data_IF_267869733170
#
_entry.id   IF_267869733170
#
_cell.length_a   1.000
_cell.length_b   1.000
_cell.length_c   1.000
_cell.angle_alpha   90.00
_cell.angle_beta   90.00
_cell.angle_gamma   90.00
#
_symmetry.space_group_name_H-M   'P 1'
#
loop_
_entity.id
_entity.type
_entity.pdbx_description
1 polymer ?
#
# COMPACT_ATOMS: atom_id res chain seq x y z
N UNK A 1 -5.91 -18.04 5.97
CA UNK A 1 -5.80 -16.98 6.03
C UNK A 1 -4.06 -16.64 6.74
N UNK A 2 -3.20 -15.95 6.07
CA UNK A 2 -1.92 -15.46 6.56
C UNK A 2 -1.48 -14.49 6.05
N UNK A 3 -0.69 -14.13 6.63
CA UNK A 3 0.57 -12.17 5.86
C UNK A 3 1.31 -13.36 5.18
N UNK A 4 1.91 -12.77 3.87
CA UNK A 4 2.65 -13.50 3.04
C UNK A 4 3.72 -12.49 3.40
N UNK A 5 5.05 -12.83 3.63
CA UNK A 5 5.99 -11.80 3.45
C UNK A 5 7.04 -11.60 2.52
N UNK A 6 7.54 -10.31 2.09
CA UNK A 6 8.66 -10.43 1.12
C UNK A 6 9.73 -9.26 1.53
N UNK A 7 10.50 -9.56 1.29
CA UNK A 7 12.05 -8.64 1.79
C UNK A 7 11.73 -7.28 1.40
N UNK A 8 11.91 -6.27 2.14
CA UNK A 8 11.12 -4.65 2.35
C UNK A 8 11.37 -4.32 0.93
N UNK A 9 10.02 -4.18 0.55
CA UNK A 9 10.24 -3.77 -0.97
C UNK A 9 9.35 -2.22 -0.13
N UNK A 10 9.94 -1.23 -1.41
CA UNK A 10 9.80 0.38 -1.69
C UNK A 10 9.55 0.68 -2.67
N UNK A 11 8.25 1.20 -3.09
CA UNK A 11 7.98 2.28 -4.63
C UNK A 11 7.23 3.49 -4.24
N UNK A 12 6.85 3.99 -5.03
CA UNK A 12 6.17 5.21 -4.83
C UNK A 12 4.30 5.15 -5.97
N UNK A 13 3.44 6.04 -5.58
CA UNK A 13 2.36 6.14 -6.11
C UNK A 13 2.49 6.68 -7.27
N UNK A 14 1.81 6.25 -8.45
CA UNK A 14 2.00 6.37 -9.95
C UNK A 14 0.63 7.45 -10.20
N UNK A 15 -0.08 7.51 -9.07
CA UNK A 15 -1.05 8.56 -9.45
C UNK A 15 -1.81 9.23 -7.77
N UNK A 16 -1.89 10.14 -7.78
CA UNK A 16 -2.49 10.67 -6.52
C UNK A 16 -3.74 10.04 -5.85
N UNK A 17 -3.88 9.74 -4.81
CA UNK A 17 -5.08 9.24 -3.96
C UNK A 17 -6.04 10.06 -2.92
N UNK A 18 -6.80 9.74 -2.76
CA UNK A 18 -8.00 10.36 -1.38
C UNK A 18 -7.91 9.71 -0.45
N UNK A 19 -8.63 10.14 0.69
CA UNK A 19 -8.72 9.48 1.85
C UNK A 19 -10.20 8.73 1.53
N UNK A 20 -10.51 8.35 0.74
CA UNK A 20 -11.91 7.48 0.28
C UNK A 20 -11.65 6.22 -0.99
N UNK A 21 -10.19 6.17 -1.69
CA UNK A 21 -10.26 5.48 -2.92
C UNK A 21 -9.52 4.45 -1.98
N UNK A 22 -9.99 3.09 -2.69
CA UNK A 22 -9.78 1.83 -2.76
C UNK A 22 -8.85 0.71 -3.38
N UNK A 23 -8.39 1.63 -4.14
CA UNK A 23 -7.44 1.10 -5.23
C UNK A 23 -6.28 2.32 -5.14
N UNK A 24 -4.81 1.88 -5.44
CA UNK A 24 -3.37 2.47 -4.99
C UNK A 24 -2.62 2.05 -6.34
N UNK A 25 -2.54 2.97 -7.53
CA UNK A 25 -1.27 2.73 -8.74
C UNK A 25 0.19 2.53 -8.30
N UNK A 26 0.69 1.78 -8.10
CA UNK A 26 2.28 1.94 -8.27
C UNK A 26 3.08 2.07 -9.15
N UNK A 27 4.43 2.38 -8.82
CA UNK A 27 5.22 2.83 -10.06
C UNK A 27 5.71 0.99 -9.84
N UNK A 28 6.17 -0.06 -9.40
CA UNK A 28 6.61 -0.98 -9.19
C UNK A 28 5.97 -1.84 -8.58
N UNK A 29 5.09 -3.41 -8.77
CA UNK A 29 4.85 -4.04 -7.49
C UNK A 29 5.79 -5.42 -7.50
N UNK A 30 6.55 -5.41 -8.06
CA UNK A 30 7.65 -6.81 -8.23
C UNK A 30 7.75 -7.44 -7.23
N UNK A 31 8.22 -6.56 -6.44
CA UNK A 31 8.45 -6.97 -5.22
C UNK A 31 7.33 -7.43 -4.06
N UNK A 32 5.95 -7.21 -4.37
CA UNK A 32 4.79 -7.51 -3.27
C UNK A 32 5.18 -9.02 -3.19
N UNK A 33 4.53 -9.59 -2.62
CA UNK A 33 4.08 -11.19 -2.10
C UNK A 33 2.95 -11.34 -2.95
N UNK A 34 2.95 -12.95 -3.88
CA UNK A 34 1.89 -13.17 -4.40
C UNK A 34 0.71 -13.10 -3.26
N UNK A 35 -0.47 -12.49 -3.77
CA UNK A 35 -1.79 -13.15 -2.77
C UNK A 35 -2.92 -13.90 -3.25
N UNK A 36 -2.74 -15.34 -2.41
CA UNK A 36 -4.22 -16.39 -3.16
C UNK A 36 -4.33 -16.67 -1.45
N UNK A 37 -5.90 -16.76 -2.12
CA UNK A 37 -6.65 -17.43 -0.73
C UNK A 37 -7.01 -16.44 0.14
N UNK A 38 -7.40 -15.26 -0.33
CA UNK A 38 -7.37 -14.28 0.72
C UNK A 38 -6.36 -14.04 2.04
N UNK A 39 -5.14 -14.11 1.59
CA UNK A 39 -3.88 -13.58 2.18
C UNK A 39 -4.01 -12.25 1.64
N UNK A 40 -3.43 -11.35 2.56
CA UNK A 40 -3.32 -9.48 2.65
C UNK A 40 -1.62 -9.52 3.01
N UNK A 41 -1.27 -8.24 2.55
CA UNK A 41 -0.15 -8.06 3.52
C UNK A 41 -0.53 -6.47 3.83
N UNK A 42 0.42 -6.01 4.29
CA UNK A 42 0.21 -4.12 5.14
C UNK A 42 1.90 -3.38 4.18
N UNK A 43 0.87 -2.04 3.73
CA UNK A 43 1.92 -1.09 3.33
C UNK A 43 1.61 0.15 4.05
N UNK A 44 2.62 0.74 4.22
CA UNK A 44 2.89 2.14 4.89
C UNK A 44 2.88 3.33 3.53
N UNK A 45 2.26 3.90 3.64
CA UNK A 45 2.23 5.23 2.47
C UNK A 45 2.75 6.08 3.61
N UNK A 46 3.62 6.88 2.66
CA UNK A 46 4.20 8.32 3.40
C UNK A 46 3.96 9.19 2.17
N UNK A 47 3.73 10.30 2.68
CA UNK A 47 3.78 11.64 2.03
C UNK A 47 5.39 11.99 1.23
N UNK A 48 6.15 11.58 1.99
CA UNK A 48 7.55 11.56 1.39
C UNK A 48 8.13 12.44 2.20
N UNK A 49 7.29 13.55 3.52
CA UNK A 49 7.66 14.43 4.31
C UNK A 49 7.87 13.63 5.58
N UNK A 50 7.09 12.52 5.90
CA UNK A 50 6.51 11.68 6.80
C UNK A 50 5.55 12.56 7.80
N UNK A 51 5.19 13.32 7.22
CA UNK A 51 4.18 14.73 8.08
C UNK A 51 2.57 13.14 7.83
N UNK A 52 2.66 12.67 7.26
CA UNK A 52 1.22 12.27 7.14
C UNK A 52 1.48 10.70 6.66
N UNK A 53 1.50 9.38 7.90
CA UNK A 53 1.58 7.82 7.44
C UNK A 53 0.63 7.55 7.73
N UNK A 54 0.02 6.65 6.76
CA UNK A 54 -1.21 5.70 6.53
C UNK A 54 -0.65 4.06 6.08
N UNK A 55 -1.55 3.50 7.22
CA UNK A 55 -1.06 1.64 7.07
C UNK A 55 -2.44 1.51 6.47
N UNK A 56 -2.36 0.44 5.42
CA UNK A 56 -3.20 0.14 4.37
C UNK A 56 -2.94 -1.24 4.38
N UNK A 57 -4.00 -2.23 3.88
CA UNK A 57 -4.34 -3.53 3.98
C UNK A 57 -4.30 -4.16 2.17
N UNK A 58 -3.30 -4.45 1.80
CA UNK A 58 -3.22 -4.97 0.30
C UNK A 58 -3.90 -6.25 0.80
N UNK A 59 -5.20 -6.68 -0.35
CA UNK A 59 -6.08 -7.67 -0.08
C UNK A 59 -5.66 -7.88 -1.58
N UNK A 60 -5.38 -7.34 -2.71
CA UNK A 60 -5.16 -8.12 -4.10
C UNK A 60 -4.63 -7.70 -4.62
N UNK A 61 -3.47 -7.90 -5.57
CA UNK A 61 -2.49 -7.16 -6.36
C UNK A 61 -2.73 -7.64 -8.15
N UNK A 62 -3.32 -6.56 -9.02
CA UNK A 62 -3.18 -7.05 -10.26
C UNK A 62 -2.25 -5.93 -11.10
N UNK A 63 -1.07 -6.65 -12.09
CA UNK A 63 -0.32 -5.66 -12.50
C UNK A 63 0.57 -4.69 -11.24
N UNK A 64 0.39 -3.22 -11.23
CA UNK A 64 0.79 -2.08 -10.80
C UNK A 64 -0.57 -1.36 -10.07
N UNK A 65 -1.43 -2.49 -9.80
CA UNK A 65 -2.58 -1.60 -9.10
C UNK A 65 -2.72 -2.59 -8.14
N UNK A 66 -2.98 -2.10 -6.87
CA UNK A 66 -3.47 -2.78 -5.38
C UNK A 66 -4.36 -2.49 -5.41
N UNK A 67 -5.61 -3.50 -4.57
CA UNK A 67 -6.62 -3.12 -3.91
C UNK A 67 -6.48 -2.98 -2.31
N UNK A 68 -6.77 -1.73 -1.65
CA UNK A 68 -6.59 -1.73 -0.25
C UNK A 68 -7.61 -1.17 0.49
N UNK A 69 -7.52 -1.95 1.74
CA UNK A 69 -8.60 -1.22 2.52
C UNK A 69 -7.43 -0.14 3.63
N UNK A 70 -8.50 0.90 3.64
CA UNK A 70 -7.58 1.94 4.33
C UNK A 70 -7.44 1.60 5.72
N UNK A 71 -6.62 3.07 6.55
CA UNK A 71 -6.61 3.36 7.91
C UNK A 71 -6.87 1.81 8.87
N UNK A 72 -5.62 1.25 8.70
CA UNK A 72 -5.56 0.25 9.33
C UNK A 72 -3.88 0.17 10.34
N UNK A 73 -4.06 -0.14 11.41
CA UNK A 73 -3.10 -0.26 12.72
C UNK A 73 -3.01 1.40 13.56
N UNK A 74 -4.34 1.15 13.70
CA UNK A 74 -4.82 2.85 14.33
C UNK A 74 -4.53 3.86 13.36
N UNK A 75 -3.93 4.31 12.12
CA UNK A 75 -3.71 5.14 11.26
C UNK A 75 -5.29 5.57 10.59
N UNK A 76 -5.49 7.26 10.48
CA UNK A 76 -6.56 7.29 9.51
C UNK A 76 -6.18 7.78 7.78
N UNK A 77 -7.36 7.48 7.39
CA UNK A 77 -7.39 7.67 5.59
C UNK A 77 -6.94 9.38 5.80
N UNK A 78 -5.75 9.06 4.71
CA UNK A 78 -5.30 10.55 4.31
C UNK A 78 -5.41 10.41 2.96
N UNK A 79 -5.17 11.93 2.06
CA UNK A 79 -4.50 11.73 0.81
C UNK A 79 -3.35 11.79 0.95
N UNK A 80 -2.56 11.15 -0.60
CA UNK A 80 -1.67 11.57 -1.18
C UNK A 80 -0.82 11.78 -1.87
N UNK A 81 0.10 12.63 -2.57
CA UNK A 81 0.22 13.00 -4.00
C UNK A 81 0.98 12.07 -4.60
N UNK A 82 0.74 12.05 -6.23
CA UNK A 82 1.87 10.90 -7.30
C UNK A 82 3.22 11.24 -6.37
N UNK A 83 3.98 10.15 -6.28
CA UNK A 83 5.09 10.13 -6.01
C UNK A 83 5.15 9.19 -4.70
N UNK A 84 4.16 9.60 -3.48
CA UNK A 84 4.11 9.44 -2.20
C UNK A 84 4.83 8.17 -2.28
N UNK A 85 5.53 7.84 -1.27
CA UNK A 85 6.41 6.59 -0.70
C UNK A 85 5.56 5.59 -0.31
N UNK A 86 5.21 4.03 -0.62
CA UNK A 86 4.69 2.98 -0.32
C UNK A 86 5.45 2.09 -0.06
N UNK A 87 5.49 1.53 1.07
CA UNK A 87 6.62 0.57 2.17
C UNK A 87 6.19 -0.74 2.28
N UNK A 88 6.45 -1.67 1.91
CA UNK A 88 6.11 -3.20 2.53
C UNK A 88 6.68 -3.14 3.96
N UNK A 89 5.32 -3.30 4.82
CA UNK A 89 5.75 -3.61 5.89
C UNK A 89 5.75 -5.24 6.50
N UNK A 90 6.50 -5.29 7.17
CA UNK A 90 6.93 -6.75 7.64
C UNK A 90 6.15 -6.86 9.00
#
# INVERSE_FOLDING_TARGET
MGVTFSNKFSTTLSSGINNSVTSLSVASATGFPSLSGGAHTYVTLDNGDSTTIEVVKVTAISSTTLTIVRGQDNTSAAAFSTGAKVELRL
#
